data_IF_962735060448
#
_entry.id   IF_962735060448
#
_cell.length_a   1.000
_cell.length_b   1.000
_cell.length_c   1.000
_cell.angle_alpha   90.00
_cell.angle_beta   90.00
_cell.angle_gamma   90.00
#
_symmetry.space_group_name_H-M   'P 1'
#
loop_
_entity.id
_entity.type
_entity.pdbx_description
1 polymer ?
#
# COMPACT_ATOMS: atom_id res chain seq x y z
N UNK A 1 39.33 62.65 -22.93
CA UNK A 1 38.70 62.33 -22.81
C UNK A 1 38.20 60.60 -22.99
N UNK A 2 39.04 60.46 -24.64
CA UNK A 2 39.02 58.81 -25.04
C UNK A 2 39.65 57.81 -23.82
N UNK A 3 40.96 57.81 -22.70
CA UNK A 3 41.37 57.51 -22.30
C UNK A 3 40.66 57.18 -20.81
N UNK A 4 39.39 58.32 -20.27
CA UNK A 4 38.59 57.96 -19.19
C UNK A 4 37.59 56.70 -19.27
N UNK A 5 37.15 56.70 -20.81
CA UNK A 5 35.93 56.15 -21.52
C UNK A 5 36.52 54.35 -21.83
N UNK A 6 37.41 54.07 -22.06
CA UNK A 6 38.33 52.83 -21.99
C UNK A 6 38.39 52.31 -20.71
N UNK A 7 38.54 53.16 -20.08
CA UNK A 7 38.55 52.51 -18.11
C UNK A 7 37.06 52.35 -17.99
N UNK A 8 36.41 53.22 -17.59
CA UNK A 8 34.72 52.56 -17.92
C UNK A 8 34.55 51.62 -18.09
N UNK A 9 34.67 51.68 -19.45
CA UNK A 9 34.30 50.11 -20.73
C UNK A 9 35.24 48.67 -19.71
N UNK A 10 36.37 49.04 -19.32
CA UNK A 10 37.27 47.89 -18.80
C UNK A 10 36.67 47.36 -17.78
N UNK A 11 36.46 48.53 -16.36
CA UNK A 11 35.22 48.16 -15.07
C UNK A 11 34.30 47.07 -15.62
N UNK A 12 33.28 47.78 -16.61
CA UNK A 12 31.99 47.41 -16.80
C UNK A 12 32.02 45.86 -17.12
N UNK A 13 33.05 45.76 -18.03
CA UNK A 13 33.24 44.50 -18.69
C UNK A 13 33.92 43.42 -17.63
N UNK A 14 34.79 43.89 -16.98
CA UNK A 14 34.85 43.08 -15.77
C UNK A 14 34.22 43.03 -14.60
N UNK A 15 33.06 43.55 -14.23
CA UNK A 15 31.62 43.62 -13.40
C UNK A 15 30.70 42.34 -13.92
N UNK A 16 30.97 42.82 -15.47
CA UNK A 16 30.07 41.72 -16.00
C UNK A 16 30.37 40.25 -16.04
N UNK A 17 31.55 40.12 -16.30
CA UNK A 17 32.49 38.89 -16.30
C UNK A 17 32.37 38.03 -15.15
N UNK A 18 32.65 38.96 -13.92
CA UNK A 18 32.53 38.32 -12.47
C UNK A 18 30.98 37.99 -12.35
N UNK A 19 29.92 38.56 -12.60
CA UNK A 19 28.38 38.27 -12.48
C UNK A 19 28.30 37.17 -13.12
N UNK A 20 28.50 37.00 -14.42
CA UNK A 20 28.01 35.82 -15.39
C UNK A 20 28.78 34.51 -14.80
N UNK A 21 30.30 34.49 -14.42
CA UNK A 21 30.85 33.61 -14.34
C UNK A 21 30.35 33.18 -12.51
N UNK A 22 30.08 33.89 -11.54
CA UNK A 22 29.34 34.02 -10.43
C UNK A 22 27.74 33.02 -10.17
N UNK A 23 27.25 33.71 -11.33
CA UNK A 23 25.78 33.14 -11.84
C UNK A 23 25.86 31.53 -12.24
N UNK A 24 27.06 31.56 -13.44
CA UNK A 24 27.34 30.37 -13.75
C UNK A 24 27.62 29.44 -13.05
N UNK A 25 28.33 29.47 -11.64
CA UNK A 25 29.33 28.63 -10.74
C UNK A 25 28.03 28.05 -9.58
N UNK A 26 27.45 29.40 -9.23
CA UNK A 26 26.40 29.44 -8.60
C UNK A 26 25.04 28.05 -9.15
N UNK A 27 24.85 27.66 -10.46
CA UNK A 27 23.67 26.71 -10.62
C UNK A 27 24.42 25.68 -11.00
N UNK A 28 26.10 25.36 -11.12
CA UNK A 28 26.91 24.30 -11.40
C UNK A 28 27.28 23.86 -10.05
N UNK A 29 27.01 24.29 -8.74
CA UNK A 29 27.42 23.62 -7.38
C UNK A 29 26.04 23.40 -6.68
N UNK A 30 24.83 24.14 -7.31
CA UNK A 30 23.52 23.87 -6.26
C UNK A 30 23.14 22.52 -7.07
N UNK A 31 23.09 22.49 -8.19
CA UNK A 31 22.40 21.29 -9.25
C UNK A 31 22.43 19.92 -8.93
N UNK A 32 24.27 19.75 -8.46
CA UNK A 32 24.54 18.57 -8.50
C UNK A 32 24.07 18.34 -7.28
N UNK A 33 24.02 18.92 -6.18
CA UNK A 33 24.54 18.56 -4.93
C UNK A 33 22.33 18.13 -4.88
N UNK A 34 22.11 18.53 -4.78
CA UNK A 34 20.17 18.75 -5.15
C UNK A 34 19.80 17.02 -5.55
N UNK A 35 20.12 17.14 -6.89
CA UNK A 35 20.33 15.40 -7.35
C UNK A 35 20.67 14.09 -6.93
N UNK A 36 22.26 14.51 -6.63
CA UNK A 36 22.68 13.41 -5.19
C UNK A 36 22.10 13.10 -4.67
N UNK A 37 21.78 14.38 -3.13
CA UNK A 37 20.67 14.15 -2.28
C UNK A 37 19.90 13.59 -2.57
N UNK A 38 19.06 13.70 -3.25
CA UNK A 38 17.82 13.02 -4.00
C UNK A 38 18.03 11.40 -4.48
N UNK A 39 19.40 11.45 -4.82
CA UNK A 39 19.88 9.47 -5.30
C UNK A 39 19.99 8.91 -4.14
N UNK A 40 20.95 9.90 -3.32
CA UNK A 40 21.06 9.12 -1.91
C UNK A 40 19.45 8.70 -0.80
N UNK A 41 18.76 9.50 -0.79
CA UNK A 41 17.57 9.60 -0.26
C UNK A 41 16.78 8.19 -0.93
N UNK A 42 16.43 8.39 -2.24
CA UNK A 42 15.97 7.39 -3.12
C UNK A 42 17.00 5.54 -2.99
N UNK A 43 18.50 5.47 -2.76
CA UNK A 43 18.89 4.59 -2.83
C UNK A 43 18.45 3.45 -1.31
N UNK A 44 18.42 4.94 -0.27
CA UNK A 44 18.07 4.29 1.07
C UNK A 44 16.63 4.03 1.19
N UNK A 45 15.66 4.84 0.98
CA UNK A 45 14.38 4.53 0.85
C UNK A 45 13.74 3.04 -0.26
N UNK A 46 14.85 2.53 -1.42
CA UNK A 46 15.05 1.19 -1.83
C UNK A 46 15.35 0.42 -0.90
N UNK A 47 16.69 0.79 -0.16
CA UNK A 47 17.05 -0.20 0.09
C UNK A 47 15.87 -0.86 1.69
N UNK A 48 15.18 0.24 2.47
CA UNK A 48 14.09 0.24 3.69
C UNK A 48 13.42 -0.63 3.03
N UNK A 49 12.46 -0.40 1.30
CA UNK A 49 11.23 -0.71 1.05
C UNK A 49 11.58 -2.71 1.10
N UNK A 50 12.62 -2.44 0.20
CA UNK A 50 12.87 -3.90 0.35
C UNK A 50 13.61 -5.09 1.26
N UNK A 51 13.77 -4.37 2.58
CA UNK A 51 13.91 -4.51 3.52
C UNK A 51 12.42 -5.21 4.24
N UNK A 52 12.06 -4.09 4.39
CA UNK A 52 10.71 -4.10 5.06
C UNK A 52 9.58 -5.25 4.45
N UNK A 53 9.39 -5.32 2.86
CA UNK A 53 8.88 -6.63 2.01
C UNK A 53 9.60 -7.99 2.01
N UNK A 54 10.89 -8.20 2.00
CA UNK A 54 12.08 -9.30 1.88
C UNK A 54 12.14 -9.92 3.05
N UNK A 55 12.17 -9.51 4.25
CA UNK A 55 13.06 -9.75 5.91
C UNK A 55 11.20 -10.67 6.32
N UNK A 56 12.11 -11.31 6.67
CA UNK A 56 10.60 -12.15 7.95
C UNK A 56 11.17 -11.10 9.14
N UNK A 57 11.95 -10.98 9.55
CA UNK A 57 12.13 -10.13 10.88
C UNK A 57 12.89 -11.42 11.86
N UNK A 58 13.12 -10.76 12.86
CA UNK A 58 13.36 -11.79 14.11
C UNK A 58 12.76 -11.60 15.78
N UNK A 59 12.02 -12.07 15.93
CA UNK A 59 11.85 -13.67 15.63
C UNK A 59 10.87 -13.80 14.21
N UNK A 60 11.33 -14.71 13.29
CA UNK A 60 10.74 -15.03 12.22
C UNK A 60 9.60 -14.76 11.75
N UNK A 61 8.38 -15.21 13.38
CA UNK A 61 7.01 -15.52 13.62
C UNK A 61 6.16 -14.43 14.52
N UNK A 62 6.87 -13.11 14.62
CA UNK A 62 6.70 -11.91 15.10
C UNK A 62 5.27 -11.90 14.65
N UNK A 63 4.06 -11.24 15.68
CA UNK A 63 3.20 -11.12 15.51
C UNK A 63 2.29 -9.90 16.46
N UNK A 64 1.50 -9.96 16.56
CA UNK A 64 1.00 -8.43 17.79
C UNK A 64 1.52 -8.53 19.11
N UNK A 65 1.84 -9.80 19.26
CA UNK A 65 2.17 -9.97 20.76
C UNK A 65 3.46 -9.64 21.39
N UNK A 66 4.41 -9.58 20.25
CA UNK A 66 5.99 -10.29 19.92
C UNK A 66 6.69 -8.61 19.37
N UNK A 67 6.85 -8.12 20.03
CA UNK A 67 8.01 -6.70 19.89
C UNK A 67 9.17 -7.05 18.90
N UNK A 68 9.59 -7.51 17.72
CA UNK A 68 10.37 -8.15 17.20
C UNK A 68 11.66 -7.42 17.33
N UNK A 69 13.11 -7.86 17.17
CA UNK A 69 14.64 -7.21 17.41
C UNK A 69 14.41 -6.79 15.82
N UNK A 70 14.22 -7.23 14.94
CA UNK A 70 14.62 -7.20 13.32
C UNK A 70 13.12 -6.74 12.84
N UNK A 71 12.47 -5.98 12.37
CA UNK A 71 11.68 -5.88 11.71
C UNK A 71 11.59 -6.45 9.98
N UNK A 72 10.32 -6.54 9.16
CA UNK A 72 10.23 -7.42 8.40
C UNK A 72 8.73 -8.11 8.15
N UNK A 73 8.08 -8.08 7.34
CA UNK A 73 6.89 -8.51 7.22
C UNK A 73 6.53 -9.59 5.97
N UNK A 74 8.03 -10.41 5.27
CA UNK A 74 7.67 -11.37 4.75
C UNK A 74 7.61 -12.56 5.65
N UNK A 75 6.90 -13.86 5.20
CA UNK A 75 6.41 -14.81 6.09
C UNK A 75 7.88 -15.67 6.70
N UNK A 76 8.08 -16.59 7.26
CA UNK A 76 9.31 -17.43 7.89
C UNK A 76 9.59 -18.49 6.83
N UNK A 77 7.78 -18.71 5.82
CA UNK A 77 8.50 -20.28 5.66
C UNK A 77 8.39 -19.97 4.03
N UNK A 78 8.34 -18.54 3.41
CA UNK A 78 8.48 -18.73 2.06
C UNK A 78 9.86 -18.01 1.49
N UNK A 79 10.06 -18.90 0.10
CA UNK A 79 11.12 -17.95 -0.41
C UNK A 79 10.14 -17.00 -1.41
N UNK A 80 9.02 -17.10 -1.68
CA UNK A 80 8.67 -15.52 -2.87
C UNK A 80 8.86 -14.91 -1.92
N UNK A 81 9.54 -13.90 -3.39
CA UNK A 81 9.76 -12.53 -2.41
C UNK A 81 8.52 -11.67 -2.71
N UNK A 82 8.13 -10.31 -2.54
CA UNK A 82 6.98 -9.68 -2.04
C UNK A 82 5.53 -10.14 -1.59
N UNK A 83 5.80 -11.64 -1.30
CA UNK A 83 4.64 -12.10 -0.42
C UNK A 83 4.91 -11.86 1.61
N UNK A 84 3.62 -11.26 2.20
CA UNK A 84 3.64 -10.65 2.81
C UNK A 84 2.58 -11.41 3.92
N UNK A 85 3.71 -11.92 5.25
CA UNK A 85 2.66 -12.30 6.41
C UNK A 85 1.43 -11.39 6.99
N UNK A 86 0.17 -12.29 6.69
CA UNK A 86 -1.15 -11.57 7.20
C UNK A 86 -1.10 -10.73 8.45
N UNK A 87 -0.60 -11.84 9.59
CA UNK A 87 -0.63 -11.65 10.89
C UNK A 87 0.27 -10.21 11.41
N UNK A 88 1.52 -10.17 10.79
CA UNK A 88 2.38 -9.29 10.76
C UNK A 88 2.01 -7.87 9.96
N UNK A 89 1.47 -8.00 8.90
CA UNK A 89 0.35 -7.14 8.40
C UNK A 89 -0.51 -6.25 9.49
N UNK A 90 -1.54 -7.06 10.00
CA UNK A 90 -2.43 -6.36 11.38
C UNK A 90 -1.57 -5.97 12.17
N UNK A 91 -0.82 -6.74 12.75
CA UNK A 91 0.20 -5.87 13.91
C UNK A 91 0.75 -4.37 13.42
N UNK A 92 0.61 -4.11 11.96
CA UNK A 92 0.71 -2.29 11.69
C UNK A 92 -0.14 -1.83 12.25
N UNK A 93 -1.54 -2.43 12.47
CA UNK A 93 -3.10 -1.43 13.11
C UNK A 93 -2.68 -0.86 14.39
N UNK A 94 -1.62 -1.79 15.47
CA UNK A 94 -1.33 -1.26 16.84
C UNK A 94 -0.53 -0.12 16.71
N UNK A 95 -1.16 0.69 17.14
CA UNK A 95 -0.90 2.40 17.54
C UNK A 95 0.48 2.29 18.84
N UNK A 96 1.07 1.33 19.34
CA UNK A 96 2.23 1.29 20.41
C UNK A 96 3.45 0.71 19.82
N UNK A 97 2.49 -0.86 18.79
CA UNK A 97 3.77 -0.92 17.52
C UNK A 97 3.97 -0.17 17.00
N UNK A 98 3.45 0.87 16.16
CA UNK A 98 4.02 1.44 15.39
C UNK A 98 5.11 2.37 15.93
N UNK A 99 4.87 2.79 16.73
CA UNK A 99 5.91 3.79 17.38
C UNK A 99 7.26 3.18 17.70
N UNK A 100 7.57 1.45 17.52
CA UNK A 100 8.78 1.00 17.75
C UNK A 100 9.24 0.66 16.46
N UNK A 101 8.61 0.93 15.12
CA UNK A 101 9.23 0.88 13.72
C UNK A 101 10.26 1.46 13.03
N UNK A 102 10.00 2.90 13.66
CA UNK A 102 11.19 3.67 13.03
C UNK A 102 12.71 3.36 13.73
N UNK A 103 12.08 2.99 15.01
CA UNK A 103 13.78 2.12 15.72
C UNK A 103 14.44 1.07 14.88
N UNK A 104 13.50 0.10 14.95
CA UNK A 104 13.55 -1.19 14.00
C UNK A 104 14.35 -1.15 12.76
N UNK A 105 13.65 0.11 12.09
CA UNK A 105 14.44 0.28 10.90
C UNK A 105 15.80 1.43 10.49
N UNK A 106 16.01 1.68 11.99
CA UNK A 106 17.48 2.69 12.26
C UNK A 106 17.13 3.83 11.79
N UNK A 107 15.75 4.56 11.16
CA UNK A 107 15.71 5.57 10.53
C UNK A 107 15.08 6.83 11.63
N UNK A 108 15.09 6.60 13.48
CA UNK A 108 14.32 7.36 13.87
C UNK A 108 15.36 8.30 14.05
N UNK A 109 14.67 9.52 14.31
CA UNK A 109 15.78 10.81 14.60
C UNK A 109 16.40 11.59 13.03
N UNK A 110 16.20 10.40 12.20
CA UNK A 110 16.87 11.15 10.72
C UNK A 110 15.91 11.28 9.63
N UNK A 111 15.32 10.05 9.31
CA UNK A 111 14.48 10.12 8.17
C UNK A 111 12.57 10.19 9.07
N UNK A 112 11.89 10.63 8.10
CA UNK A 112 10.73 10.30 8.21
C UNK A 112 10.35 9.66 6.80
N UNK A 113 9.09 8.73 7.46
CA UNK A 113 8.41 7.93 6.72
C UNK A 113 7.00 7.67 6.42
N UNK A 114 5.91 7.08 5.16
CA UNK A 114 4.89 7.33 5.29
C UNK A 114 4.59 5.66 4.60
N UNK A 115 4.63 4.53 4.76
CA UNK A 115 4.17 3.46 4.57
C UNK A 115 2.59 3.18 4.61
N UNK A 116 2.16 2.49 3.07
CA UNK A 116 0.68 2.49 2.82
C UNK A 116 0.77 1.33 1.97
N UNK A 117 -0.18 0.11 2.90
CA UNK A 117 -0.79 -1.16 2.23
C UNK A 117 -2.34 -0.80 1.57
N UNK A 118 -2.02 -0.98 0.21
CA UNK A 118 -3.67 -0.37 -0.37
C UNK A 118 -4.28 -1.89 -1.20
N UNK A 119 -5.48 -2.28 -0.98
CA UNK A 119 -6.04 -3.14 -1.78
C UNK A 119 -5.91 -2.95 -2.82
N UNK A 120 -5.73 -3.53 -3.79
CA UNK A 120 -5.96 -3.24 -5.36
C UNK A 120 -7.51 -2.95 -6.39
N UNK A 121 -8.33 -3.75 -5.61
CA UNK A 121 -9.82 -2.97 -6.09
C UNK A 121 -10.41 -3.19 -4.42
N UNK A 122 -11.32 -2.26 -4.63
CA UNK A 122 -12.37 -2.59 -3.18
C UNK A 122 -13.63 -2.73 -4.05
N UNK A 123 -14.12 -3.80 -3.22
CA UNK A 123 -15.59 -4.85 -2.95
C UNK A 123 -16.53 -4.26 -1.78
N UNK A 124 -17.97 -3.72 -2.44
CA UNK A 124 -18.61 -3.52 -1.61
C UNK A 124 -19.71 -4.41 -1.72
N UNK A 125 -20.39 -5.15 -0.43
CA UNK A 125 -21.44 -6.03 -0.64
C UNK A 125 -22.65 -5.40 -0.12
N UNK A 126 -23.50 -6.01 -0.92
CA UNK A 126 -25.36 -5.18 -0.10
C UNK A 126 -26.33 -6.50 -0.20
N UNK A 127 -26.80 -7.25 0.70
CA UNK A 127 -28.18 -7.72 1.00
C UNK A 127 -29.06 -7.31 0.14
N UNK A 128 -29.95 -7.32 -0.95
CA UNK A 128 -30.95 -6.27 -1.39
C UNK A 128 -32.49 -7.76 -1.16
N UNK A 129 -32.30 -8.56 -1.06
CA UNK A 129 -33.46 -9.59 -0.41
C UNK A 129 -32.85 -10.90 -0.70
N UNK A 130 -33.47 -12.03 -0.22
CA UNK A 130 -33.62 -13.50 0.36
C UNK A 130 -32.33 -14.14 -0.46
N UNK A 131 -31.05 -14.23 0.13
CA UNK A 131 -30.11 -14.64 -0.75
C UNK A 131 -29.54 -14.19 -1.80
N UNK A 132 -30.04 -12.62 -2.11
CA UNK A 132 -29.63 -11.78 -3.65
C UNK A 132 -28.76 -10.63 -3.12
N UNK A 133 -27.68 -10.81 -3.45
CA UNK A 133 -26.24 -9.64 -3.34
C UNK A 133 -25.89 -8.84 -4.13
N UNK A 134 -25.98 -7.45 -4.25
CA UNK A 134 -24.58 -6.48 -5.41
C UNK A 134 -24.04 -6.46 -4.76
N UNK A 135 -22.96 -6.89 -5.38
CA UNK A 135 -21.12 -6.52 -5.63
C UNK A 135 -21.06 -5.22 -6.18
N UNK A 136 -20.59 -4.19 -5.88
CA UNK A 136 -19.95 -2.77 -6.30
C UNK A 136 -18.47 -3.63 -6.49
N UNK A 137 -17.98 -3.24 -7.67
CA UNK A 137 -16.24 -3.80 -7.60
C UNK A 137 -15.78 -1.72 -8.09
N UNK A 138 -14.73 -1.42 -7.37
CA UNK A 138 -14.03 0.00 -7.55
C UNK A 138 -12.74 -0.14 -8.06
N UNK A 139 -12.11 0.77 -8.65
CA UNK A 139 -10.24 0.43 -8.08
C UNK A 139 -9.89 0.83 -7.17
N UNK A 140 -8.69 0.91 -5.81
CA UNK A 140 -8.30 1.87 -4.86
C UNK A 140 -8.49 3.08 -5.55
N UNK A 141 -8.59 4.16 -6.39
CA UNK A 141 -9.30 5.32 -6.97
C UNK A 141 -10.35 5.73 -7.07
N UNK A 142 -11.48 4.66 -6.59
CA UNK A 142 -12.97 4.99 -6.81
C UNK A 142 -13.29 4.93 -8.05
N UNK A 143 -12.73 4.62 -9.06
CA UNK A 143 -13.51 4.24 -10.30
C UNK A 143 -14.28 2.77 -10.57
N UNK A 144 -15.69 2.75 -11.06
CA UNK A 144 -15.97 1.37 -11.52
C UNK A 144 -15.19 0.26 -11.97
N UNK A 145 -15.13 -0.57 -11.85
CA UNK A 145 -14.92 -1.32 -12.61
C UNK A 145 -15.50 -2.62 -13.74
N UNK A 146 -15.69 -2.52 -15.55
CA UNK A 146 -16.74 -3.47 -15.59
C UNK A 146 -15.47 -4.44 -16.29
N UNK A 147 -16.37 -5.58 -16.42
CA UNK A 147 -16.02 -6.93 -16.81
C UNK A 147 -14.97 -7.77 -15.61
N UNK A 148 -15.20 -7.30 -14.35
CA UNK A 148 -14.41 -7.74 -13.80
C UNK A 148 -15.11 -9.26 -13.15
N UNK A 149 -14.67 -10.59 -13.28
CA UNK A 149 -14.94 -11.89 -12.76
C UNK A 149 -14.98 -11.29 -11.43
N UNK A 150 -16.44 -12.22 -11.05
CA UNK A 150 -16.65 -12.40 -9.33
C UNK A 150 -17.57 -13.46 -9.24
N UNK A 151 -16.51 -14.10 -8.54
CA UNK A 151 -17.50 -15.18 -7.85
C UNK A 151 -17.71 -15.23 -6.26
N UNK A 152 -19.22 -16.01 -6.09
CA UNK A 152 -19.39 -15.52 -4.61
C UNK A 152 -19.62 -17.31 -4.43
N UNK A 153 -19.45 -17.29 -3.15
CA UNK A 153 -19.02 -18.61 -1.92
C UNK A 153 -20.15 -18.33 -0.82
N UNK A 154 -21.11 -19.09 -0.82
CA UNK A 154 -22.07 -18.96 0.29
C UNK A 154 -23.04 -19.87 0.61
N UNK A 155 -22.46 -20.41 1.92
CA UNK A 155 -22.92 -21.19 2.76
C UNK A 155 -22.56 -20.92 4.48
N UNK A 156 -22.29 -22.02 5.12
CA UNK A 156 -21.56 -21.88 6.05
C UNK A 156 -20.42 -22.03 6.64
N UNK A 157 -19.48 -21.58 7.97
CA UNK A 157 -18.13 -21.80 8.23
C UNK A 157 -17.94 -23.88 8.09
N UNK A 158 -16.84 -24.40 7.81
CA UNK A 158 -16.88 -25.37 7.76
C UNK A 158 -17.77 -26.75 6.36
N UNK A 159 -18.57 -26.17 5.84
CA UNK A 159 -19.05 -27.12 4.98
C UNK A 159 -18.69 -26.73 3.57
N UNK A 160 -18.22 -27.73 3.12
CA UNK A 160 -18.32 -28.13 1.35
C UNK A 160 -19.32 -27.43 0.56
N UNK A 161 -19.18 -26.58 -0.19
CA UNK A 161 -20.07 -26.44 -1.03
C UNK A 161 -20.31 -26.91 -2.15
N UNK A 162 -21.46 -26.93 -2.39
CA UNK A 162 -22.26 -27.46 -3.81
C UNK A 162 -22.62 -26.23 -4.67
N UNK A 163 -22.17 -26.56 -6.18
CA UNK A 163 -22.36 -25.44 -7.34
C UNK A 163 -23.52 -24.82 -7.19
N UNK A 164 -24.88 -24.97 -6.48
CA UNK A 164 -25.83 -24.04 -6.50
C UNK A 164 -25.15 -23.11 -5.66
N UNK A 165 -24.57 -22.94 -4.73
CA UNK A 165 -23.72 -22.40 -3.59
C UNK A 165 -22.69 -21.65 -4.27
N UNK A 166 -22.26 -21.67 -5.41
CA UNK A 166 -21.21 -21.16 -5.96
C UNK A 166 -21.52 -20.25 -7.66
N UNK A 167 -22.40 -18.74 -7.61
CA UNK A 167 -22.42 -18.07 -8.21
C UNK A 167 -21.43 -17.55 -8.99
N UNK A 168 -21.26 -17.51 -10.39
CA UNK A 168 -20.01 -16.94 -11.30
C UNK A 168 -20.71 -15.77 -11.97
N UNK A 169 -20.24 -14.88 -11.76
CA UNK A 169 -20.83 -13.68 -13.00
C UNK A 169 -19.78 -12.55 -13.46
N UNK A 170 -20.38 -11.17 -14.37
CA UNK A 170 -19.33 -10.49 -14.21
C UNK A 170 -19.65 -9.08 -13.56
N UNK A 171 -19.09 -8.09 -13.61
CA UNK A 171 -19.32 -6.44 -13.69
C UNK A 171 -19.96 -6.15 -14.26
N UNK A 172 -21.21 -5.25 -14.82
CA UNK A 172 -21.45 -4.26 -16.28
C UNK A 172 -20.64 -3.11 -16.01
N UNK A 173 -20.72 -2.36 -17.06
CA UNK A 173 -21.04 -0.90 -17.30
C UNK A 173 -20.18 0.04 -16.06
N UNK A 174 -20.94 0.00 -14.91
CA UNK A 174 -21.20 0.62 -13.65
C UNK A 174 -20.27 0.05 -12.42
N UNK A 175 -19.52 -0.94 -13.08
CA UNK A 175 -18.95 -1.73 -12.47
C UNK A 175 -19.84 -2.82 -11.03
N UNK A 176 -20.63 -3.23 -11.26
CA UNK A 176 -21.91 -3.82 -10.19
C UNK A 176 -21.83 -4.98 -10.97
N UNK A 177 -21.87 -6.41 -9.90
CA UNK A 177 -22.16 -7.58 -10.41
C UNK A 177 -23.08 -8.23 -9.56
N UNK A 178 -24.35 -9.36 -9.83
CA UNK A 178 -25.35 -9.40 -8.72
C UNK A 178 -25.28 -10.93 -8.45
N UNK A 179 -24.86 -11.63 -7.27
CA UNK A 179 -25.24 -12.62 -6.88
C UNK A 179 -26.19 -12.82 -6.73
N UNK A 180 -27.11 -14.09 -7.44
CA UNK A 180 -28.37 -14.83 -7.05
C UNK A 180 -28.53 -15.89 -6.69
N UNK A 181 -28.09 -16.17 -5.48
CA UNK A 181 -28.73 -17.93 -4.72
C UNK A 181 -29.95 -18.33 -4.99
N UNK A 182 -30.98 -18.07 -5.07
CA UNK A 182 -32.33 -18.34 -5.30
C UNK A 182 -32.53 -18.86 -3.87
N UNK A 183 -33.88 -19.11 -3.55
CA UNK A 183 -34.36 -19.46 -2.28
C UNK A 183 -34.35 -20.71 -1.71
N UNK A 184 -33.52 -21.34 -1.94
CA UNK A 184 -33.66 -22.92 -1.31
C UNK A 184 -31.85 -22.90 -0.71
N UNK A 185 -31.18 -22.20 -1.44
CA UNK A 185 -29.82 -21.91 -0.83
C UNK A 185 -29.97 -21.35 0.68
N UNK A 186 -28.69 -21.60 1.54
CA UNK A 186 -29.22 -20.97 3.14
C UNK A 186 -27.26 -20.81 3.26
N UNK A 187 -27.02 -19.90 3.99
CA UNK A 187 -25.78 -19.28 4.66
C UNK A 187 -25.91 -18.52 4.89
N UNK A 188 -24.95 -18.84 6.33
CA UNK A 188 -24.40 -17.22 7.29
C UNK A 188 -23.22 -16.53 6.42
N UNK A 189 -22.97 -16.96 5.41
CA UNK A 189 -21.60 -16.28 4.73
C UNK A 189 -21.39 -16.63 3.29
N UNK A 190 -21.13 -15.01 2.96
CA UNK A 190 -20.68 -15.11 1.72
C UNK A 190 -19.23 -14.38 1.30
N UNK A 191 -18.67 -15.13 0.80
CA UNK A 191 -17.18 -14.52 0.36
C UNK A 191 -17.13 -14.49 -0.99
N UNK A 192 -16.67 -13.19 -1.10
CA UNK A 192 -16.48 -12.54 -2.87
C UNK A 192 -15.40 -12.87 -2.95
N UNK A 193 -14.88 -13.53 -4.47
CA UNK A 193 -13.47 -13.40 -5.19
C UNK A 193 -13.51 -12.83 -6.32
N UNK A 194 -13.37 -11.74 -6.45
CA UNK A 194 -13.54 -10.81 -7.50
C UNK A 194 -11.94 -10.78 -7.97
N UNK A 195 -11.52 -11.04 -9.37
CA UNK A 195 -10.69 -11.35 -10.14
C UNK A 195 -10.79 -10.10 -11.32
N UNK A 196 -9.68 -9.68 -11.62
CA UNK A 196 -9.53 -8.46 -12.95
C UNK A 196 -8.26 -9.00 -13.29
N UNK A 197 -7.93 -9.30 -15.07
CA UNK A 197 -6.34 -9.23 -15.31
C UNK A 197 -5.44 -10.09 -14.37
N UNK A 198 -6.01 -11.20 -13.75
CA UNK A 198 -5.16 -12.30 -13.19
C UNK A 198 -5.18 -11.75 -11.93
N UNK A 199 -5.63 -10.62 -11.22
CA UNK A 199 -5.61 -10.22 -10.25
C UNK A 199 -6.69 -10.13 -9.16
N UNK A 200 -6.46 -10.99 -7.86
CA UNK A 200 -7.54 -11.19 -7.11
C UNK A 200 -7.93 -10.97 -6.25
N UNK A 201 -8.43 -10.12 -5.28
CA UNK A 201 -9.19 -9.92 -4.00
C UNK A 201 -10.19 -10.58 -3.68
N UNK A 202 -10.60 -10.74 -2.05
CA UNK A 202 -11.28 -11.30 -1.29
C UNK A 202 -11.84 -10.15 -0.58
N UNK A 203 -13.67 -10.12 -0.60
CA UNK A 203 -13.96 -9.78 0.67
C UNK A 203 -15.02 -10.87 1.20
N UNK A 204 -15.77 -10.19 2.24
CA UNK A 204 -16.51 -11.29 3.43
C UNK A 204 -17.73 -10.48 3.40
N UNK A 205 -18.59 -11.11 3.28
CA UNK A 205 -20.10 -10.70 3.92
C UNK A 205 -20.55 -11.68 4.74
N UNK A 206 -20.99 -11.08 5.83
CA UNK A 206 -21.58 -11.99 7.09
C UNK A 206 -22.48 -11.19 7.78
N UNK A 207 -23.51 -11.70 8.94
CA UNK A 207 -23.91 -10.96 9.89
C UNK A 207 -23.47 -11.24 11.31
N UNK A 208 -22.71 -12.46 11.49
CA UNK A 208 -22.35 -12.73 12.84
C UNK A 208 -20.32 -11.97 12.73
N UNK A 209 -20.05 -10.96 13.44
CA UNK A 209 -18.98 -10.15 13.59
C UNK A 209 -17.92 -11.60 13.85
N UNK A 210 -18.16 -12.79 14.74
CA UNK A 210 -17.45 -13.69 14.56
C UNK A 210 -17.09 -14.62 13.35
N UNK A 211 -17.68 -14.30 11.49
CA UNK A 211 -17.24 -15.11 10.74
C UNK A 211 -16.54 -14.30 9.73
N UNK A 212 -16.19 -12.89 10.35
CA UNK A 212 -15.57 -11.99 9.30
C UNK A 212 -14.19 -12.28 8.48
N UNK A 213 -13.72 -13.58 9.79
CA UNK A 213 -11.89 -14.12 8.96
C UNK A 213 -12.24 -15.27 8.62
N UNK A 214 -13.42 -15.73 7.51
CA UNK A 214 -13.60 -17.01 6.63
C UNK A 214 -12.72 -16.98 5.49
N UNK A 215 -12.47 -17.52 4.88
CA UNK A 215 -12.34 -18.05 3.53
C UNK A 215 -12.51 -19.23 2.98
N UNK A 216 -11.64 -18.95 1.49
CA UNK A 216 -12.37 -20.29 0.47
C UNK A 216 -11.03 -20.86 0.43
N UNK A 217 -11.20 -22.31 0.49
CA UNK A 217 -10.04 -23.25 0.56
C UNK A 217 -10.87 -24.19 -0.53
N UNK A 218 -10.52 -24.15 -1.93
CA UNK A 218 -11.33 -25.25 -3.31
C UNK A 218 -12.66 -24.80 -2.71
N UNK A 219 -13.61 -25.61 -2.70
CA UNK A 219 -14.90 -25.72 -2.19
C UNK A 219 -15.73 -25.44 -1.07
N UNK A 220 -14.46 -25.63 -0.18
CA UNK A 220 -15.25 -25.58 2.08
C UNK A 220 -14.79 -23.62 2.30
N UNK A 221 -15.50 -23.44 2.90
CA UNK A 221 -15.30 -22.55 3.78
C UNK A 221 -14.78 -23.09 5.26
N UNK A 222 -13.75 -21.80 5.36
CA UNK A 222 -13.13 -22.56 7.09
C UNK A 222 -13.14 -21.15 7.52
N UNK A 223 -12.64 -21.35 9.00
CA UNK A 223 -11.91 -19.94 9.37
C UNK A 223 -10.75 -19.87 8.98
N UNK A 224 -9.79 -18.06 9.10
CA UNK A 224 -8.20 -17.60 8.88
C UNK A 224 -8.85 -17.07 10.17
N UNK A 225 -7.39 -17.21 10.59
CA UNK A 225 -6.82 -16.29 11.85
C UNK A 225 -7.28 -14.66 11.50
N UNK A 226 -7.30 -14.30 10.42
CA UNK A 226 -7.30 -12.63 10.08
C UNK A 226 -8.16 -12.70 9.39
N UNK A 227 -9.31 -11.36 9.46
CA UNK A 227 -9.93 -11.24 8.12
C UNK A 227 -9.55 -10.98 6.60
N UNK A 228 -9.73 -10.31 5.98
CA UNK A 228 -8.85 -9.98 4.27
C UNK A 228 -9.26 -8.37 4.95
N UNK A 229 -8.01 -8.01 4.18
CA UNK A 229 -7.76 -6.80 4.75
C UNK A 229 -8.28 -6.01 3.09
N UNK A 230 -9.18 -5.09 3.61
CA UNK A 230 -10.48 -4.51 2.71
C UNK A 230 -10.33 -2.85 2.78
N UNK A 231 -9.30 -2.73 4.07
CA UNK A 231 -8.97 -1.15 3.85
C UNK A 231 -7.44 -0.68 3.93
N UNK A 232 -7.05 0.65 3.67
CA UNK A 232 -5.38 0.67 3.81
C UNK A 232 -5.23 1.05 4.96
N UNK A 233 -4.31 -0.03 5.36
CA UNK A 233 -3.16 0.36 6.12
C UNK A 233 -1.84 1.05 6.24
N UNK A 234 -1.37 2.03 7.14
CA UNK A 234 -0.88 3.14 6.68
C UNK A 234 0.06 3.22 8.15
N UNK A 235 1.15 3.83 7.71
CA UNK A 235 2.10 3.98 9.29
C UNK A 235 2.71 4.96 8.97
N UNK A 236 2.50 6.10 9.70
CA UNK A 236 3.23 7.25 9.26
C UNK A 236 4.12 8.10 10.88
N UNK A 237 5.68 7.90 10.52
CA UNK A 237 6.63 8.96 11.02
C UNK A 237 6.96 9.98 10.74
N UNK A 238 7.58 11.15 11.71
CA UNK A 238 7.62 12.26 10.90
C UNK A 238 7.42 13.02 10.51
N UNK A 239 5.56 12.97 10.44
CA UNK A 239 4.76 13.98 9.23
C UNK A 239 3.61 14.33 10.25
N UNK A 240 2.93 14.94 8.88
CA UNK A 240 1.39 15.31 9.03
C UNK A 240 0.42 14.75 7.86
N UNK A 241 -0.30 14.32 8.45
CA UNK A 241 -1.18 13.86 7.46
C UNK A 241 -2.66 15.71 7.98
N UNK A 242 -3.30 16.33 6.23
CA UNK A 242 -3.48 17.71 6.18
C UNK A 242 -4.64 16.85 4.63
N UNK A 243 -5.44 17.00 5.43
CA UNK A 243 -6.71 15.95 4.70
C UNK A 243 -6.79 14.84 3.63
N UNK A 244 -5.43 13.92 4.63
CA UNK A 244 -5.72 12.84 3.83
C UNK A 244 -4.38 12.63 3.08
N UNK A 245 -3.95 13.83 3.07
CA UNK A 245 -2.49 14.02 2.32
C UNK A 245 -0.93 14.31 2.96
N UNK A 246 -0.44 13.58 2.65
CA UNK A 246 0.98 13.70 3.05
C UNK A 246 1.77 14.92 3.16
N UNK A 247 1.44 15.62 3.89
CA UNK A 247 2.63 17.04 4.06
C UNK A 247 3.68 16.69 5.22
N UNK A 248 4.91 17.02 4.16
CA UNK A 248 6.10 17.68 4.76
C UNK A 248 6.83 18.51 5.07
N UNK A 249 6.14 19.47 4.62
CA UNK A 249 7.09 20.95 4.43
C UNK A 249 7.69 20.83 2.93
N UNK A 250 8.93 21.41 3.53
CA UNK A 250 9.80 21.71 2.03
C UNK A 250 10.90 21.02 1.77
N UNK A 251 10.61 19.58 2.91
CA UNK A 251 11.26 18.73 2.84
C UNK A 251 11.43 17.75 0.83
N UNK A 252 12.57 17.76 1.03
CA UNK A 252 12.77 17.00 -0.51
C UNK A 252 11.97 15.11 0.04
N UNK A 253 11.41 14.56 -0.87
CA UNK A 253 11.15 13.56 -0.60
C UNK A 253 10.36 12.74 -1.16
N UNK A 254 11.35 10.89 -1.52
CA UNK A 254 10.98 9.79 -2.48
C UNK A 254 9.72 8.96 -2.04
N UNK A 255 8.90 8.94 -3.18
CA UNK A 255 7.91 8.12 -3.13
C UNK A 255 8.14 6.33 -3.94
N UNK A 256 8.11 5.46 -3.93
CA UNK A 256 8.36 4.31 -4.14
C UNK A 256 7.10 3.14 -4.34
N UNK A 257 6.92 2.47 -5.29
CA UNK A 257 5.36 1.61 -5.05
C UNK A 257 6.33 0.20 -5.34
N UNK A 258 5.74 -0.50 -4.97
CA UNK A 258 5.08 -2.41 -5.28
C UNK A 258 4.39 -3.28 -5.30
N UNK A 259 4.27 -3.67 -5.96
CA UNK A 259 2.49 -5.09 -5.79
C UNK A 259 3.34 -5.80 -4.85
N UNK A 260 2.54 -6.30 -3.74
CA UNK A 260 3.18 -7.62 -2.71
C UNK A 260 1.41 -8.75 -2.69
N UNK A 261 1.68 -9.76 -2.42
CA UNK A 261 0.55 -10.65 -2.35
C UNK A 261 0.35 -11.17 -0.51
N UNK A 262 -0.40 -10.91 -0.18
CA UNK A 262 -0.87 -11.36 1.28
C UNK A 262 -2.32 -12.28 1.36
N UNK A 263 -1.82 -13.45 1.47
CA UNK A 263 -2.64 -14.95 1.63
C UNK A 263 -3.37 -14.82 -0.25
N UNK A 264 -4.44 -14.96 -0.52
CA UNK A 264 -4.64 -14.91 -2.52
C UNK A 264 -5.31 -13.58 -3.01
N UNK A 265 -4.63 -12.52 -2.27
CA UNK A 265 -5.02 -11.20 -2.44
C UNK A 265 -3.96 -10.32 -3.11
N UNK A 266 -3.76 -9.41 -3.96
CA UNK A 266 -2.77 -8.73 -3.98
C UNK A 266 -2.98 -7.16 -3.41
N UNK A 267 -1.87 -6.69 -3.11
CA UNK A 267 -1.72 -5.16 -2.48
C UNK A 267 -1.04 -4.16 -3.17
N UNK A 268 -1.32 -2.96 -3.38
CA UNK A 268 -0.36 -2.06 -3.41
C UNK A 268 0.30 -1.53 -2.50
N UNK A 269 2.27 -1.76 -2.54
CA UNK A 269 2.19 -0.86 -1.29
C UNK A 269 2.96 0.53 -2.15
N UNK A 270 2.43 1.83 -1.05
CA UNK A 270 3.31 3.09 -1.22
C UNK A 270 4.11 3.27 -0.02
N UNK A 271 5.41 3.32 -0.46
CA UNK A 271 6.45 3.68 0.70
C UNK A 271 6.88 5.00 0.31
N UNK A 272 6.94 6.04 0.78
CA UNK A 272 7.34 7.89 1.20
C UNK A 272 8.42 7.97 1.92
N UNK A 273 9.35 8.31 1.46
CA UNK A 273 10.27 8.72 2.73
C UNK A 273 10.96 9.94 2.83
N UNK A 274 11.77 10.49 3.68
CA UNK A 274 12.07 12.29 3.51
C UNK A 274 12.92 12.30 4.62
N UNK A 275 13.71 13.43 4.54
CA UNK A 275 14.47 13.77 5.81
C UNK A 275 14.00 14.94 7.02
N UNK A 276 14.24 14.31 7.78
CA UNK A 276 13.42 15.12 8.95
C UNK A 276 14.36 16.59 9.27
N UNK A 277 16.16 16.61 8.89
CA UNK A 277 16.87 17.48 9.26
C UNK A 277 17.61 17.66 7.06
N UNK A 278 17.58 18.75 7.22
CA UNK A 278 18.38 19.12 6.16
C UNK A 278 20.06 19.20 6.35
#
# INVERSE_FOLDING_TARGET
>A
MHVSIEYMFLGLFVVLAVTLSFSNMAMVNILPSREIEQSQLRVKAESILDFILLSAGNPPDWDESVVPEVFGLAPANSSDPYVLDIGKVYALLNSTFQREIPRLLGVQDEYGFYLKIVPLYLVDINETGSNRFVVAVRSFRGFPLPSANVTGYYGDVNETLSEEQIVRTVTNASGVAVLDYGPSVSGDILIVVVSVSGVSVTEVYTHDEGYVNSKVEGTRIVESDYPPINSTISVLYGGVLVDGYLNVGMASKVTLFRYVKIENSVYYVEFTMWRLKD
#
